data_IF_955678556509
#
_entry.id   IF_955678556509
#
_cell.length_a   1.000
_cell.length_b   1.000
_cell.length_c   1.000
_cell.angle_alpha   90.00
_cell.angle_beta   90.00
_cell.angle_gamma   90.00
#
_symmetry.space_group_name_H-M   'P 1'
#
loop_
_entity.id
_entity.type
_entity.pdbx_description
1 polymer ?
#
# COMPACT_ATOMS: atom_id res chain seq x y z
N UNK A 1 2.92 11.05 7.17
CA UNK A 1 4.35 10.33 6.94
C UNK A 1 4.56 9.14 6.42
N UNK A 2 5.01 8.73 5.33
CA UNK A 2 4.31 7.60 4.88
C UNK A 2 6.05 6.81 4.84
N UNK A 3 5.48 5.34 5.44
CA UNK A 3 6.53 4.21 5.64
C UNK A 3 6.33 3.22 4.61
N UNK A 4 7.20 2.89 3.93
CA UNK A 4 7.07 1.72 2.84
C UNK A 4 7.99 0.95 3.45
N UNK A 5 7.37 -0.48 3.26
CA UNK A 5 8.06 -2.08 3.00
C UNK A 5 7.22 -2.89 2.16
N UNK A 6 8.02 -4.03 2.25
CA UNK A 6 7.64 -5.22 1.32
C UNK A 6 7.78 -6.50 2.59
N UNK A 7 6.94 -7.74 2.52
CA UNK A 7 6.64 -8.28 3.63
C UNK A 7 7.28 -9.60 2.83
N UNK A 8 7.23 -10.22 3.97
CA UNK A 8 8.23 -12.21 3.59
C UNK A 8 7.37 -12.93 4.31
N UNK A 9 6.13 -13.04 3.91
CA UNK A 9 5.29 -14.19 3.56
C UNK A 9 6.07 -15.69 2.78
N UNK A 10 5.36 -16.66 3.35
CA UNK A 10 5.44 -18.06 2.51
C UNK A 10 5.38 -17.48 0.47
N UNK A 11 6.35 -18.12 -0.04
CA UNK A 11 6.40 -18.01 -1.26
C UNK A 11 5.35 -17.87 -2.48
N UNK A 12 4.33 -18.83 -1.87
CA UNK A 12 3.64 -19.21 -2.91
C UNK A 12 2.44 -18.38 -2.60
N UNK A 13 2.29 -17.57 -1.34
CA UNK A 13 1.37 -16.14 -1.04
C UNK A 13 1.90 -15.14 -1.94
N UNK A 14 1.04 -14.70 -3.14
CA UNK A 14 0.99 -13.61 -3.98
C UNK A 14 0.03 -12.24 -2.52
N UNK A 15 0.85 -11.59 -2.50
CA UNK A 15 0.32 -10.11 -2.02
C UNK A 15 -0.33 -9.09 -2.66
N UNK A 16 -1.26 -8.46 -2.48
CA UNK A 16 -1.28 -6.87 -3.50
C UNK A 16 -1.36 -5.59 -2.08
N UNK A 17 -1.49 -4.88 -2.00
CA UNK A 17 -0.53 -3.55 -1.71
C UNK A 17 -1.66 -3.66 0.02
N UNK A 18 -1.30 -3.47 0.98
CA UNK A 18 -1.81 -3.47 2.35
C UNK A 18 -1.86 -2.03 2.90
N UNK A 19 -2.46 -1.40 3.49
CA UNK A 19 -2.30 0.01 4.19
C UNK A 19 -2.42 0.05 5.66
N UNK A 20 -1.93 0.47 6.40
CA UNK A 20 -1.89 0.30 7.58
C UNK A 20 -2.02 1.79 8.19
N UNK A 21 -3.15 2.35 9.31
CA UNK A 21 -3.39 3.44 9.36
C UNK A 21 -2.76 3.85 11.27
N UNK A 22 -3.05 4.52 11.90
CA UNK A 22 -2.49 5.08 13.35
C UNK A 22 -3.58 4.84 13.73
N UNK A 23 -3.90 4.03 15.46
CA UNK A 23 -5.26 3.54 15.88
C UNK A 23 -5.63 4.96 16.16
N UNK A 24 -7.15 4.79 16.31
CA UNK A 24 -7.84 6.22 16.48
C UNK A 24 -7.65 7.56 15.69
N UNK A 25 -7.02 7.23 14.84
CA UNK A 25 -6.00 9.09 13.98
C UNK A 25 -7.30 8.27 12.85
N UNK A 26 -8.69 8.83 12.43
CA UNK A 26 -9.72 9.31 11.49
C UNK A 26 -9.51 9.86 9.85
N UNK A 27 -7.75 11.02 10.45
CA UNK A 27 -7.45 11.59 8.84
C UNK A 27 -6.14 10.30 8.08
N UNK A 28 -5.35 9.28 9.27
CA UNK A 28 -4.80 8.31 8.72
C UNK A 28 -5.74 7.30 8.43
N UNK A 29 -6.98 7.19 8.60
CA UNK A 29 -7.64 6.34 8.50
C UNK A 29 -8.21 6.58 6.90
N UNK A 30 -9.14 7.72 6.62
CA UNK A 30 -9.23 8.36 5.34
C UNK A 30 -8.66 8.19 4.80
N UNK A 31 -6.56 8.46 4.48
CA UNK A 31 -6.24 8.59 3.77
C UNK A 31 -5.55 7.51 3.54
N UNK A 32 -5.63 6.14 4.46
CA UNK A 32 -5.58 4.86 4.01
C UNK A 32 -6.73 4.13 2.78
N UNK A 33 -7.71 4.40 3.13
CA UNK A 33 -9.06 3.98 2.33
C UNK A 33 -8.95 5.01 1.00
N UNK A 34 -8.51 5.70 0.82
CA UNK A 34 -8.37 6.67 -0.51
C UNK A 34 -6.86 6.23 -1.12
N UNK A 35 -5.66 4.99 -0.63
CA UNK A 35 -5.28 4.88 -1.41
C UNK A 35 -5.05 3.88 -1.61
N UNK A 36 -6.21 2.90 -0.81
CA UNK A 36 -6.47 1.08 -0.82
C UNK A 36 -7.24 1.79 -2.37
N UNK A 37 -8.44 2.62 -2.50
CA UNK A 37 -9.53 2.81 -3.46
C UNK A 37 -8.48 3.21 -4.94
N UNK A 38 -7.44 3.97 -5.02
CA UNK A 38 -6.90 4.24 -5.93
C UNK A 38 -6.17 2.78 -6.42
N UNK A 39 -5.67 1.98 -5.79
CA UNK A 39 -4.81 0.75 -6.07
C UNK A 39 -5.96 -0.06 -6.46
N UNK A 40 -7.43 -0.08 -6.18
CA UNK A 40 -8.37 -0.86 -6.58
C UNK A 40 -8.96 -0.71 -7.80
N UNK A 41 -8.57 0.59 -8.35
CA UNK A 41 -9.11 1.55 -9.64
C UNK A 41 -8.02 1.07 -10.87
N UNK A 42 -6.97 1.14 -10.18
CA UNK A 42 -5.28 0.98 -10.93
C UNK A 42 -5.40 -0.34 -11.53
N UNK A 43 -5.49 -1.56 -10.33
CA UNK A 43 -5.51 -2.99 -10.59
C UNK A 43 -6.73 -3.77 -11.32
N UNK A 44 -8.04 -2.70 -11.60
CA UNK A 44 -8.70 -3.05 -12.21
C UNK A 44 -8.72 -2.68 -13.85
N UNK A 45 -7.99 -1.64 -14.11
CA UNK A 45 -7.90 -1.05 -15.43
C UNK A 45 -6.46 -1.65 -15.95
N UNK A 46 -5.58 -2.03 -15.47
CA UNK A 46 -4.00 -2.41 -15.79
C UNK A 46 -3.77 -3.67 -15.38
N UNK A 47 -4.44 -4.59 -14.52
CA UNK A 47 -4.19 -5.89 -14.10
C UNK A 47 -5.46 -7.08 -14.36
N UNK A 48 -6.61 -6.46 -15.06
CA UNK A 48 -7.66 -7.28 -15.26
C UNK A 48 -8.03 -8.05 -14.34
N UNK A 49 -7.79 -7.97 -12.61
CA UNK A 49 -8.17 -8.69 -11.65
C UNK A 49 -8.30 -7.58 -10.42
N UNK A 50 -9.87 -8.83 -9.91
CA UNK A 50 -9.50 -7.92 -8.52
C UNK A 50 -8.74 -7.81 -7.57
N UNK A 51 -8.38 -6.57 -6.67
CA UNK A 51 -7.71 -6.41 -5.95
C UNK A 51 -8.52 -6.66 -4.70
N UNK A 52 -6.57 -7.35 -3.81
CA UNK A 52 -6.88 -8.12 -2.29
C UNK A 52 -6.29 -7.27 -1.39
N UNK A 53 -6.24 -5.83 -1.53
CA UNK A 53 -5.77 -5.20 -0.41
C UNK A 53 -6.56 -4.77 0.49
N UNK A 54 -5.95 -4.54 2.04
CA UNK A 54 -6.91 -4.13 2.72
C UNK A 54 -6.19 -3.18 3.65
N UNK A 55 -7.24 -2.51 4.75
CA UNK A 55 -7.09 -1.09 5.10
C UNK A 55 -7.22 -2.02 6.82
N UNK A 56 -6.75 -1.93 7.82
CA UNK A 56 -6.58 -2.54 8.75
C UNK A 56 -5.34 -1.30 10.04
N UNK A 57 -5.61 -1.93 11.17
CA UNK A 57 -4.42 -1.41 11.99
C UNK A 57 -3.51 -2.06 12.77
N UNK A 58 -2.61 -1.26 12.96
CA UNK A 58 -1.12 -2.97 13.44
C UNK A 58 -0.94 -1.93 14.52
N UNK A 59 -0.05 -2.64 15.80
CA UNK A 59 0.58 -2.30 16.88
C UNK A 59 2.28 -2.15 16.40
N UNK A 60 2.43 -1.21 15.45
CA UNK A 60 3.61 -0.81 14.76
C UNK A 60 4.21 0.30 15.56
N UNK A 61 5.49 0.56 16.02
CA UNK A 61 6.01 1.71 16.47
C UNK A 61 5.65 3.17 15.94
N UNK A 62 6.44 3.02 14.36
CA UNK A 62 6.00 4.30 13.30
C UNK A 62 4.50 4.24 13.55
N UNK A 63 3.38 3.69 13.57
CA UNK A 63 2.29 4.08 13.81
C UNK A 63 2.08 4.81 14.73
N UNK A 64 2.45 3.73 16.13
CA UNK A 64 1.94 4.78 17.34
C UNK A 64 2.73 6.20 18.36
N UNK A 65 3.78 5.99 17.32
CA UNK A 65 4.67 7.36 17.77
C UNK A 65 4.75 8.34 16.61
N UNK A 66 4.73 8.36 15.53
CA UNK A 66 4.58 9.16 14.82
C UNK A 66 3.75 10.42 15.16
N UNK A 67 4.49 11.73 15.13
CA UNK A 67 2.94 12.83 15.26
C UNK A 67 2.35 13.17 14.25
N UNK A 68 2.57 13.20 12.88
CA UNK A 68 2.60 13.43 12.11
C UNK A 68 1.17 12.04 11.42
N UNK A 69 0.20 12.20 10.79
CA UNK A 69 -0.74 10.99 10.48
C UNK A 69 0.27 10.02 9.20
N UNK A 70 0.60 9.26 10.18
CA UNK A 70 1.23 7.98 9.45
C UNK A 70 0.55 6.65 8.47
N UNK A 71 0.80 6.64 7.58
CA UNK A 71 0.72 5.56 7.05
C UNK A 71 1.56 4.93 6.93
N UNK A 72 1.79 3.65 7.24
CA UNK A 72 2.72 2.14 6.72
C UNK A 72 2.06 1.27 5.25
N UNK A 73 3.16 0.88 4.48
CA UNK A 73 2.72 0.77 3.15
C UNK A 73 3.45 -0.69 3.02
N UNK A 74 2.48 -2.30 2.54
CA UNK A 74 3.66 -3.20 2.47
C UNK A 74 2.98 -3.41 0.91
N UNK A 75 4.19 -3.31 0.35
CA UNK A 75 3.99 -3.17 -1.17
C UNK A 75 3.42 -4.44 -2.33
N UNK A 76 4.42 -5.23 -1.29
CA UNK A 76 4.37 -6.64 -1.98
C UNK A 76 4.94 -7.70 -1.20
N UNK A 77 5.31 -9.50 -1.43
CA UNK A 77 5.74 -10.33 -0.71
C UNK A 77 7.17 -10.07 -1.21
N UNK A 78 8.27 -10.10 -0.51
CA UNK A 78 9.64 -10.61 -1.01
C UNK A 78 10.19 -11.74 -1.60
N UNK A 79 9.05 -12.69 -0.87
CA UNK A 79 9.99 -14.04 -1.31
C UNK A 79 8.59 -14.43 -2.41
N UNK A 80 7.51 -13.78 -2.92
CA UNK A 80 7.21 -14.28 -4.00
C UNK A 80 7.76 -14.18 -5.14
N UNK A 81 7.95 -14.39 -6.60
CA UNK A 81 8.27 -13.93 -7.73
C UNK A 81 7.38 -12.92 -8.62
N UNK A 82 6.64 -13.04 -8.78
CA UNK A 82 5.41 -12.37 -9.32
C UNK A 82 5.72 -10.95 -8.58
N UNK A 83 5.63 -10.61 -7.44
CA UNK A 83 5.48 -9.60 -6.55
C UNK A 83 6.77 -8.80 -6.58
N UNK A 84 7.93 -9.40 -6.26
CA UNK A 84 9.76 -9.31 -6.71
C UNK A 84 9.68 -8.05 -7.72
N UNK A 85 8.47 -8.44 -9.08
CA UNK A 85 8.78 -7.90 -10.65
C UNK A 85 7.97 -6.40 -9.99
N UNK A 86 7.41 -6.17 -8.81
CA UNK A 86 6.78 -4.95 -8.69
C UNK A 86 7.72 -4.05 -8.45
N UNK A 87 8.88 -4.32 -7.65
CA UNK A 87 10.08 -3.76 -7.28
C UNK A 87 11.02 -3.82 -7.82
N UNK A 88 11.25 -4.88 -8.28
CA UNK A 88 13.07 -4.82 -9.78
C UNK A 88 12.61 -4.33 -10.43
N UNK A 89 11.21 -4.10 -11.35
CA UNK A 89 10.94 -4.16 -12.97
C UNK A 89 10.99 -2.13 -12.34
N UNK A 90 11.73 -1.41 -12.96
CA UNK A 90 12.05 0.01 -13.14
C UNK A 90 10.31 0.89 -13.15
N UNK A 91 9.99 0.59 -14.25
CA UNK A 91 8.70 0.73 -14.68
C UNK A 91 7.57 0.63 -13.68
N UNK A 92 7.32 -0.86 -13.14
CA UNK A 92 6.55 -1.13 -12.26
C UNK A 92 6.55 -0.63 -10.88
N UNK A 93 7.97 -0.85 -10.54
CA UNK A 93 8.27 0.31 -9.09
C UNK A 93 7.88 2.12 -9.53
N UNK A 94 7.95 2.87 -10.17
CA UNK A 94 7.83 3.89 -10.66
C UNK A 94 6.08 4.00 -11.20
N UNK A 95 5.29 3.09 -11.41
CA UNK A 95 3.31 3.17 -11.34
C UNK A 95 3.49 3.14 -9.91
N UNK A 96 4.02 2.17 -9.16
CA UNK A 96 3.16 2.25 -7.89
C UNK A 96 3.71 3.56 -6.95
N UNK A 97 4.67 4.20 -6.95
CA UNK A 97 4.55 5.74 -7.00
C UNK A 97 3.75 6.72 -7.42
N UNK A 98 3.53 6.59 -8.85
CA UNK A 98 2.98 6.88 -9.09
C UNK A 98 1.31 7.38 -8.92
N UNK A 99 1.01 5.92 -8.51
CA UNK A 99 -0.52 5.63 -7.97
C UNK A 99 -0.52 6.38 -6.50
N UNK A 100 0.55 6.25 -5.48
CA UNK A 100 0.99 6.28 -4.10
C UNK A 100 0.63 8.55 -4.70
N UNK A 101 1.57 8.61 -5.38
CA UNK A 101 1.56 10.22 -5.59
C UNK A 101 -0.02 10.55 -5.77
N UNK A 102 -1.03 9.83 -6.72
CA UNK A 102 -2.17 10.68 -7.23
C UNK A 102 -3.26 10.52 -5.94
N UNK A 103 -3.08 9.38 -5.42
CA UNK A 103 -3.80 8.88 -4.00
C UNK A 103 -3.21 10.30 -2.75
N UNK A 104 -2.77 10.91 -3.16
CA UNK A 104 -2.51 12.46 -1.99
C UNK A 104 -2.76 13.21 -2.73
N UNK A 105 -2.86 14.19 -4.00
CA UNK A 105 -2.84 15.01 -4.76
C UNK A 105 -4.26 15.26 -5.27
N UNK A 106 -4.65 14.16 -5.73
CA UNK A 106 -6.21 14.59 -6.27
C UNK A 106 -7.24 14.60 -5.10
N UNK A 107 -7.45 15.22 -4.63
CA UNK A 107 -8.99 15.91 -3.76
C UNK A 107 -9.54 16.23 -4.18
N UNK A 108 -11.00 15.68 -3.71
CA UNK A 108 -11.80 15.96 -4.38
C UNK A 108 -12.12 16.87 -4.70
#
# INVERSE_FOLDING_TARGET
>A
MISIHIDSRPEDDRQDVFFYYQNNSKVSQKQAKRMQGTFADKYKKYQERDYNGSVSTRPLYVLRASDPEPIFIELANIRNEEDRKRILVPRNRQLLAEWMAESFIDRD
#
